data_IF_457943830430
#
_entry.id   IF_457943830430
#
_cell.length_a   1.000
_cell.length_b   1.000
_cell.length_c   1.000
_cell.angle_alpha   90.00
_cell.angle_beta   90.00
_cell.angle_gamma   90.00
#
_symmetry.space_group_name_H-M   'P 1'
#
loop_
_entity.id
_entity.type
_entity.pdbx_description
1 polymer ?
#
# COMPACT_ATOMS: atom_id res chain seq x y z
N UNK A 1 -22.42 -0.80 10.11
CA UNK A 1 -22.63 -1.08 8.68
C UNK A 1 -22.55 0.29 7.58
N UNK A 2 -23.95 0.91 7.82
CA UNK A 2 -23.92 2.13 6.67
C UNK A 2 -22.83 3.39 7.21
N UNK A 3 -22.82 3.83 8.97
CA UNK A 3 -21.96 5.05 9.12
C UNK A 3 -20.30 4.64 8.39
N UNK A 4 -20.03 3.61 8.62
CA UNK A 4 -18.74 2.77 8.42
C UNK A 4 -18.65 2.59 6.82
N UNK A 5 -19.35 2.07 6.09
CA UNK A 5 -19.26 2.50 4.69
C UNK A 5 -19.42 3.78 3.56
N UNK A 6 -20.01 4.77 4.71
CA UNK A 6 -20.16 6.43 4.37
C UNK A 6 -18.66 6.65 4.67
N UNK A 7 -18.17 6.53 5.38
CA UNK A 7 -16.90 6.97 6.02
C UNK A 7 -15.71 6.60 4.81
N UNK A 8 -15.39 5.62 4.86
CA UNK A 8 -14.83 4.89 3.81
C UNK A 8 -14.86 5.46 2.25
N UNK A 9 -16.55 5.27 1.94
CA UNK A 9 -16.52 5.81 0.89
C UNK A 9 -16.48 7.51 0.43
N UNK A 10 -16.25 8.22 1.85
CA UNK A 10 -15.70 9.72 2.46
C UNK A 10 -14.28 10.02 2.06
N UNK A 11 -13.50 8.90 2.53
CA UNK A 11 -12.39 8.80 2.50
C UNK A 11 -11.72 8.30 1.40
N UNK A 12 -12.03 7.76 0.70
CA UNK A 12 -11.51 7.15 -1.07
C UNK A 12 -11.65 8.42 -1.93
N UNK A 13 -13.12 9.35 -1.92
CA UNK A 13 -13.45 10.32 -2.59
C UNK A 13 -12.31 11.55 -2.38
N UNK A 14 -11.81 11.80 -0.99
CA UNK A 14 -10.96 12.83 -0.39
C UNK A 14 -9.62 12.42 -1.73
N UNK A 15 -9.06 11.50 -1.24
CA UNK A 15 -8.06 10.64 -1.75
C UNK A 15 -7.97 11.01 -3.47
N UNK A 16 -8.67 10.95 -4.26
CA UNK A 16 -8.99 11.33 -5.85
C UNK A 16 -9.02 12.94 -5.74
N UNK A 17 -10.05 13.61 -4.64
CA UNK A 17 -9.36 14.79 -5.18
C UNK A 17 -8.21 15.69 -4.59
N UNK A 18 -7.50 15.14 -4.15
CA UNK A 18 -5.94 15.20 -3.85
C UNK A 18 -5.12 14.62 -4.53
N UNK A 19 -5.29 14.26 -5.53
CA UNK A 19 -3.97 13.59 -6.71
C UNK A 19 -3.12 14.98 -6.56
N UNK A 20 -1.89 15.35 -5.71
CA UNK A 20 -0.97 15.85 -6.01
C UNK A 20 0.31 15.34 -7.29
N UNK A 21 0.46 16.19 -7.68
CA UNK A 21 1.77 15.76 -8.54
C UNK A 21 2.55 15.16 -7.41
N UNK A 22 2.92 13.66 -7.83
CA UNK A 22 3.60 12.69 -6.76
C UNK A 22 5.58 13.12 -7.33
N UNK A 23 5.81 14.21 -7.00
CA UNK A 23 7.28 14.18 -6.96
C UNK A 23 8.22 13.18 -5.90
N UNK A 24 9.02 12.05 -6.75
CA UNK A 24 9.96 11.30 -5.81
C UNK A 24 10.62 12.03 -4.70
N UNK A 25 10.56 11.55 -3.92
CA UNK A 25 11.21 12.04 -2.34
C UNK A 25 12.95 11.90 -2.39
N UNK A 26 13.45 11.05 -3.80
CA UNK A 26 15.08 11.03 -3.73
C UNK A 26 15.26 12.37 -4.41
N UNK A 27 15.85 13.22 -3.60
CA UNK A 27 16.28 14.69 -4.37
C UNK A 27 17.99 14.57 -5.10
N UNK A 28 18.40 13.20 -4.68
CA UNK A 28 19.93 12.84 -5.38
C UNK A 28 19.45 12.22 -6.90
N UNK A 29 18.27 11.06 -6.38
CA UNK A 29 17.81 10.95 -7.99
C UNK A 29 17.14 11.70 -9.36
N UNK A 30 16.68 12.70 -8.68
CA UNK A 30 15.74 14.19 -9.54
C UNK A 30 17.19 14.74 -9.41
N UNK A 31 18.07 15.30 -9.46
CA UNK A 31 19.12 16.05 -9.60
C UNK A 31 19.97 15.82 -10.38
N UNK A 32 20.53 14.03 -10.57
CA UNK A 32 21.26 13.45 -11.25
C UNK A 32 20.77 13.18 -12.37
N UNK A 33 18.87 12.83 -12.38
CA UNK A 33 18.15 13.06 -13.29
C UNK A 33 18.23 14.36 -14.87
N UNK A 34 18.03 14.83 -13.80
CA UNK A 34 17.75 16.90 -14.42
C UNK A 34 19.18 16.98 -14.95
N UNK A 35 19.92 16.77 -14.46
CA UNK A 35 21.54 16.65 -14.73
C UNK A 35 21.73 16.41 -16.13
N UNK A 36 21.62 15.05 -16.24
CA UNK A 36 21.41 14.29 -17.59
C UNK A 36 20.67 14.69 -18.80
N UNK A 37 19.40 14.90 -18.16
CA UNK A 37 18.88 15.70 -19.21
C UNK A 37 19.60 16.91 -19.67
N UNK A 38 19.92 18.07 -19.08
CA UNK A 38 20.71 19.03 -19.39
C UNK A 38 21.57 18.82 -20.39
N UNK A 39 22.53 17.81 -20.31
CA UNK A 39 23.64 17.17 -20.98
C UNK A 39 23.18 16.56 -22.26
N UNK A 40 21.99 16.42 -22.53
CA UNK A 40 21.09 15.76 -23.60
C UNK A 40 21.20 14.35 -23.62
N UNK A 41 21.52 13.87 -22.58
CA UNK A 41 20.74 12.45 -21.99
C UNK A 41 19.18 12.38 -22.25
N UNK A 42 18.90 11.74 -22.78
CA UNK A 42 17.41 11.62 -22.78
C UNK A 42 16.97 10.26 -22.00
N UNK A 43 17.91 9.29 -21.77
CA UNK A 43 17.57 8.19 -20.78
C UNK A 43 17.26 8.73 -19.65
N UNK A 44 17.73 9.94 -19.09
CA UNK A 44 17.41 10.55 -17.95
C UNK A 44 15.92 11.25 -17.80
N UNK A 45 15.19 11.28 -18.31
CA UNK A 45 14.01 12.04 -19.02
C UNK A 45 12.87 11.35 -17.85
N UNK A 46 12.91 9.85 -17.98
CA UNK A 46 11.71 9.32 -17.01
C UNK A 46 11.89 8.42 -15.70
N UNK A 47 13.26 8.99 -15.27
CA UNK A 47 14.24 7.89 -13.98
C UNK A 47 12.86 8.08 -12.93
N UNK A 48 12.85 9.58 -12.32
CA UNK A 48 11.09 9.81 -11.39
C UNK A 48 10.45 8.83 -11.25
N UNK A 49 9.35 8.68 -12.53
CA UNK A 49 8.88 7.65 -12.96
C UNK A 49 8.75 6.71 -12.75
N UNK A 50 9.99 5.93 -13.38
CA UNK A 50 10.70 4.69 -12.82
C UNK A 50 10.46 4.19 -11.25
N UNK A 51 11.52 4.92 -10.76
CA UNK A 51 11.20 5.15 -8.93
C UNK A 51 9.84 5.05 -8.46
N UNK A 52 9.15 5.52 -8.83
CA UNK A 52 7.42 5.89 -8.29
C UNK A 52 7.10 4.24 -8.42
N UNK A 53 7.13 3.77 -9.68
CA UNK A 53 6.63 2.35 -10.46
C UNK A 53 7.70 1.49 -9.34
N UNK A 54 8.50 1.68 -9.43
CA UNK A 54 8.99 0.25 -8.18
C UNK A 54 8.58 0.31 -6.52
N UNK A 55 8.31 1.99 -6.71
CA UNK A 55 8.22 1.66 -4.91
C UNK A 55 7.24 0.85 -4.87
N UNK A 56 5.72 1.78 -6.00
CA UNK A 56 4.76 1.55 -5.51
C UNK A 56 4.60 -0.06 -6.13
N UNK A 57 5.36 -1.31 -6.61
CA UNK A 57 5.33 -2.92 -6.57
C UNK A 57 4.81 -3.25 -5.16
N UNK A 58 6.15 -3.23 -4.65
CA UNK A 58 5.68 -3.80 -3.27
C UNK A 58 4.50 -3.57 -2.20
N UNK A 59 4.13 -2.61 -2.52
CA UNK A 59 2.53 -2.28 -1.88
C UNK A 59 1.52 -3.00 -2.32
N UNK A 60 1.77 -2.64 -4.01
CA UNK A 60 0.48 -3.51 -4.63
C UNK A 60 0.21 -5.04 -4.56
N UNK A 61 1.60 -5.91 -3.84
CA UNK A 61 1.81 -6.79 -4.22
C UNK A 61 1.45 -7.17 -2.11
N UNK A 62 1.56 -6.17 -1.81
CA UNK A 62 1.01 -7.06 -0.37
C UNK A 62 -0.72 -6.78 -0.35
N UNK A 63 -1.01 -5.89 -0.56
CA UNK A 63 -2.12 -5.38 -0.66
C UNK A 63 -2.65 -6.89 -1.05
N UNK A 64 -2.54 -7.43 -2.54
CA UNK A 64 -3.01 -8.75 -3.20
C UNK A 64 -2.57 -9.81 -2.54
N UNK A 65 -1.86 -10.04 -1.80
CA UNK A 65 -1.38 -11.12 -1.41
C UNK A 65 -2.35 -11.13 0.32
N UNK A 66 -2.46 -10.08 0.65
CA UNK A 66 -3.02 -9.33 2.26
C UNK A 66 -4.22 -10.28 1.64
N UNK A 67 -5.15 -9.61 0.61
CA UNK A 67 -6.71 -10.15 0.44
C UNK A 67 -7.00 -11.06 0.01
N UNK A 68 -5.90 -12.15 -0.66
CA UNK A 68 -6.24 -13.44 -0.87
C UNK A 68 -5.63 -14.25 0.11
N UNK A 69 -4.75 -14.20 1.20
CA UNK A 69 -4.56 -14.46 2.51
C UNK A 69 -6.06 -14.63 3.03
N UNK A 70 -7.05 -13.09 3.51
CA UNK A 70 -8.10 -12.90 4.32
C UNK A 70 -9.41 -13.29 3.94
N UNK A 71 -9.48 -13.56 2.49
CA UNK A 71 -10.30 -14.47 1.60
C UNK A 71 -10.56 -15.88 1.53
N UNK A 72 -9.39 -16.47 1.78
CA UNK A 72 -8.93 -17.83 1.59
C UNK A 72 -8.53 -18.80 2.55
N UNK A 73 -8.00 -18.21 4.15
CA UNK A 73 -7.19 -18.82 4.69
C UNK A 73 -7.95 -17.52 6.34
N UNK A 74 -8.75 -16.80 6.07
CA UNK A 74 -9.61 -16.55 7.15
C UNK A 74 -10.57 -17.62 7.54
N UNK A 75 -10.44 -18.81 8.84
CA UNK A 75 -11.79 -19.46 8.88
C UNK A 75 -12.54 -18.94 9.96
N UNK A 76 -14.01 -19.18 8.96
CA UNK A 76 -15.09 -18.54 9.36
C UNK A 76 -15.35 -19.52 10.94
N UNK A 77 -16.24 -18.90 12.00
CA UNK A 77 -16.49 -19.49 12.80
C UNK A 77 -15.89 -20.54 13.38
N UNK A 78 -14.59 -20.49 14.27
CA UNK A 78 -13.59 -21.81 14.73
C UNK A 78 -14.76 -21.72 15.92
N UNK A 79 -15.44 -22.57 16.73
CA UNK A 79 -15.76 -22.43 17.77
C UNK A 79 -14.95 -22.97 18.57
N UNK A 80 -14.65 -22.17 19.90
CA UNK A 80 -13.56 -22.45 20.35
C UNK A 80 -14.17 -23.63 21.99
N UNK A 81 -14.61 -24.37 21.55
CA UNK A 81 -14.56 -25.49 22.39
C UNK A 81 -13.63 -25.67 23.74
N UNK A 82 -13.72 -24.51 24.60
CA UNK A 82 -12.72 -24.26 25.99
C UNK A 82 -13.11 -25.47 26.68
N UNK A 83 -12.75 -26.34 27.19
CA UNK A 83 -13.28 -27.19 28.06
C UNK A 83 -13.32 -26.23 29.59
N UNK A 84 -14.37 -26.51 29.73
CA UNK A 84 -14.96 -25.36 31.18
C UNK A 84 -14.27 -26.69 32.83
N UNK A 85 -12.93 -27.27 32.34
CA UNK A 85 -12.83 -27.62 33.69
C UNK A 85 -11.90 -26.53 34.42
N UNK A 86 -12.16 -26.23 36.02
CA UNK A 86 -11.23 -25.62 36.82
C UNK A 86 -10.15 -25.85 36.60
N UNK A 87 -8.85 -25.07 36.16
CA UNK A 87 -7.64 -25.61 36.08
C UNK A 87 -7.52 -25.32 37.90
N UNK A 88 -6.92 -26.74 37.95
CA UNK A 88 -6.46 -27.33 39.37
C UNK A 88 -4.87 -26.53 38.87
N UNK A 89 -4.25 -25.87 39.72
CA UNK A 89 -3.17 -25.43 39.77
C UNK A 89 -2.74 -25.81 40.78
N UNK A 90 -1.65 -26.64 41.38
CA UNK A 90 -1.30 -27.60 42.63
C UNK A 90 -0.68 -26.11 43.48
#
# INVERSE_FOLDING_TARGET
MKKTFTFILFSIACVFLFSANVQAQCAMCSINAEQGVKNGNTVSAGLNTGVLYLLAIPYLMAIIVGVVWYKKFRKKNVELNMKKEPFHLN
#
